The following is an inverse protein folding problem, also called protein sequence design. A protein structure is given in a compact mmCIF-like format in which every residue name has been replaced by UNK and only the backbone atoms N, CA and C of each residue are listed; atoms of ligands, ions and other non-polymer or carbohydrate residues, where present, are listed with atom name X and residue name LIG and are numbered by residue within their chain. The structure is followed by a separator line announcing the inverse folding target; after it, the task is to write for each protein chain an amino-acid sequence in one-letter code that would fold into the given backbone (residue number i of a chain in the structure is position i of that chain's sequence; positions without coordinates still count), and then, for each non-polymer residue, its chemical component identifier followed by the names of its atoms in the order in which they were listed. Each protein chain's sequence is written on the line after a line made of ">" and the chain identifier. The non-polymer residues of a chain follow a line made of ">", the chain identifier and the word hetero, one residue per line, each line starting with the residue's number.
data_IF_068328494964
#
_entry.id   IF_068328494964
#
_cell.length_a   1.000
_cell.length_b   1.000
_cell.length_c   1.000
_cell.angle_alpha   90.00
_cell.angle_beta   90.00
_cell.angle_gamma   90.00
#
_symmetry.space_group_name_H-M   'P 1'
#
loop_
_entity.id
_entity.type
_entity.pdbx_description
1 polymer ?
#
# COMPACT_ATOMS: atom_id res chain seq x y z
N UNK A 1 19.93 35.30 67.56
CA UNK A 1 19.97 35.25 66.45
C UNK A 1 18.97 35.18 65.72
N UNK A 2 17.62 35.09 65.51
CA UNK A 2 16.24 34.51 64.68
C UNK A 2 16.41 34.42 63.37
N UNK A 3 16.61 33.49 62.85
CA UNK A 3 16.40 33.02 61.48
C UNK A 3 14.80 33.59 61.17
N UNK A 4 14.88 34.15 60.35
CA UNK A 4 13.06 34.38 59.77
C UNK A 4 13.12 33.49 59.01
N UNK A 5 11.47 32.67 59.51
CA UNK A 5 10.92 31.86 58.82
C UNK A 5 10.33 32.18 57.17
N UNK A 6 10.75 31.47 56.40
CA UNK A 6 10.78 32.01 54.75
C UNK A 6 8.76 32.15 54.83
N UNK A 7 8.36 32.98 54.09
CA UNK A 7 6.97 33.33 53.52
C UNK A 7 6.31 32.35 52.98
N UNK A 8 5.19 31.57 54.06
CA UNK A 8 4.45 30.28 53.29
C UNK A 8 3.83 30.97 51.58
N UNK A 9 3.86 31.68 51.09
CA UNK A 9 3.74 32.10 49.64
C UNK A 9 4.35 31.59 49.02
N UNK A 10 5.86 31.62 49.17
CA UNK A 10 7.07 30.31 48.41
C UNK A 10 6.67 29.35 47.84
N UNK A 11 5.92 28.69 49.07
CA UNK A 11 5.70 27.66 48.95
C UNK A 11 4.94 27.09 47.81
N UNK A 12 3.92 27.75 47.84
CA UNK A 12 2.89 27.73 46.20
C UNK A 12 3.16 28.10 45.13
N UNK A 13 4.55 29.06 44.84
CA UNK A 13 4.88 29.07 44.15
C UNK A 13 5.76 28.13 43.20
N UNK A 14 6.24 26.94 43.84
CA UNK A 14 6.80 26.57 43.24
C UNK A 14 5.63 24.67 42.87
N UNK A 15 4.69 24.81 43.57
CA UNK A 15 3.50 23.77 43.35
C UNK A 15 2.95 24.04 42.09
N UNK A 16 2.76 25.40 41.83
CA UNK A 16 2.45 26.55 40.36
C UNK A 16 3.19 26.09 39.25
N UNK A 17 4.46 26.06 39.11
CA UNK A 17 5.00 25.67 38.43
C UNK A 17 4.99 24.02 38.06
N UNK A 18 4.94 23.34 38.96
CA UNK A 18 5.06 21.94 38.65
C UNK A 18 4.05 21.55 38.10
N UNK A 19 2.65 22.51 38.69
CA UNK A 19 1.12 21.78 38.05
C UNK A 19 1.17 22.33 36.50
N UNK A 20 1.97 24.20 36.21
CA UNK A 20 2.00 24.11 34.93
C UNK A 20 3.28 23.18 33.89
N UNK A 21 3.62 22.88 34.99
CA UNK A 21 5.35 21.97 33.47
C UNK A 21 4.40 20.42 33.41
N UNK A 22 3.23 20.03 34.47
CA UNK A 22 2.53 19.00 34.06
C UNK A 22 1.31 18.85 32.87
N UNK A 23 0.98 20.14 32.87
CA UNK A 23 -0.01 20.56 32.34
C UNK A 23 0.56 20.34 30.18
N UNK A 24 1.42 21.12 30.51
CA UNK A 24 2.22 21.54 29.76
C UNK A 24 2.77 20.30 28.69
N UNK A 25 3.25 19.13 29.32
CA UNK A 25 3.89 17.78 28.64
C UNK A 25 3.02 16.99 28.52
N UNK A 26 1.32 17.01 29.30
CA UNK A 26 0.41 16.00 28.63
C UNK A 26 -0.28 16.39 27.79
N UNK A 27 -0.40 18.51 27.37
CA UNK A 27 -0.84 18.61 26.33
C UNK A 27 0.00 18.29 25.29
N UNK A 28 1.65 18.46 24.94
CA UNK A 28 2.54 17.92 24.27
C UNK A 28 2.64 16.08 23.78
N UNK A 29 2.64 15.58 24.99
CA UNK A 29 1.99 14.28 24.66
C UNK A 29 0.98 13.71 24.06
N UNK A 30 -0.49 14.82 23.93
CA UNK A 30 -2.07 14.70 23.37
C UNK A 30 -1.85 15.05 21.47
N UNK A 31 -0.67 16.06 21.52
CA UNK A 31 -0.54 16.34 20.27
C UNK A 31 0.00 15.23 19.82
N UNK A 32 1.25 14.74 20.10
CA UNK A 32 1.89 13.97 19.50
C UNK A 32 0.96 12.84 19.06
N UNK A 33 0.50 12.08 20.02
CA UNK A 33 -0.69 10.89 19.96
C UNK A 33 -1.69 11.41 18.70
N UNK A 34 -2.37 11.90 19.07
CA UNK A 34 -2.94 13.00 17.39
C UNK A 34 -2.30 13.27 16.28
N UNK A 35 -1.14 13.33 16.17
CA UNK A 35 -0.48 13.63 15.22
C UNK A 35 -0.16 12.00 14.61
N UNK A 36 0.20 10.84 15.11
CA UNK A 36 0.15 9.50 14.71
C UNK A 36 -1.14 8.96 14.54
N UNK A 37 -2.09 8.94 14.81
CA UNK A 37 -3.98 9.05 14.64
C UNK A 37 -3.84 9.41 13.03
N UNK A 38 -3.62 10.69 13.27
CA UNK A 38 -4.18 11.51 11.90
C UNK A 38 -3.25 11.16 11.04
N UNK A 39 -1.89 11.20 10.89
CA UNK A 39 -1.20 10.26 10.13
C UNK A 39 -1.92 8.84 9.70
N UNK A 40 -1.74 7.90 10.20
CA UNK A 40 -2.42 6.64 9.94
C UNK A 40 -3.96 6.80 9.67
N UNK A 41 -4.81 7.53 9.26
CA UNK A 41 -6.06 8.06 9.05
C UNK A 41 -5.73 8.40 7.40
N UNK A 42 -4.65 9.52 7.35
CA UNK A 42 -4.53 9.77 6.30
C UNK A 42 -3.80 8.81 5.08
N UNK A 43 -3.32 7.64 5.56
CA UNK A 43 -2.83 7.23 4.68
C UNK A 43 -3.59 5.54 4.27
N UNK A 44 -4.42 5.10 5.12
CA UNK A 44 -5.69 4.78 5.09
C UNK A 44 -6.72 5.33 4.02
N UNK A 45 -7.50 6.64 3.83
CA UNK A 45 -7.87 7.50 3.29
C UNK A 45 -6.99 7.06 1.90
N UNK A 46 -6.05 7.24 1.62
CA UNK A 46 -5.06 7.62 0.78
C UNK A 46 -5.43 5.95 -0.21
N UNK A 47 -4.86 4.90 0.29
CA UNK A 47 -4.85 4.06 0.07
C UNK A 47 -6.21 3.19 -0.12
N UNK A 48 -7.46 3.40 0.25
CA UNK A 48 -8.93 3.43 -0.17
C UNK A 48 -9.16 4.22 -1.86
N UNK A 49 -8.76 5.50 -1.32
CA UNK A 49 -8.57 6.28 -2.57
C UNK A 49 -7.87 6.07 -3.92
N UNK A 50 -6.90 5.09 -3.86
CA UNK A 50 -6.14 4.72 -4.92
C UNK A 50 -6.61 3.20 -5.54
N UNK A 51 -7.62 2.83 -4.43
CA UNK A 51 -8.38 1.38 -4.55
C UNK A 51 -9.27 1.84 -5.45
N UNK A 52 -10.18 2.79 -4.92
CA UNK A 52 -11.22 3.34 -6.03
C UNK A 52 -11.19 3.68 -7.15
N UNK A 53 -10.14 4.64 -7.14
CA UNK A 53 -9.73 4.69 -8.38
C UNK A 53 -9.31 3.52 -9.69
N UNK A 54 -8.41 2.52 -9.43
CA UNK A 54 -9.07 1.20 -9.57
C UNK A 54 -9.39 0.68 -10.12
N UNK A 55 -10.65 0.54 -9.23
CA UNK A 55 -12.16 -0.10 -9.46
C UNK A 55 -12.71 0.55 -10.35
N UNK A 56 -12.79 2.18 -10.48
CA UNK A 56 -12.98 2.74 -11.65
C UNK A 56 -12.57 2.68 -12.74
N UNK A 57 -11.50 2.09 -13.48
CA UNK A 57 -10.31 1.78 -14.02
C UNK A 57 -11.09 0.81 -15.02
N UNK A 58 -10.90 -0.66 -13.97
CA UNK A 58 -11.72 -1.64 -14.22
C UNK A 58 -13.17 -1.44 -14.59
N UNK A 59 -13.67 -0.75 -14.33
CA UNK A 59 -15.30 -0.49 -14.65
C UNK A 59 -15.05 -0.18 -15.72
N UNK A 60 -14.28 0.38 -16.24
CA UNK A 60 -14.32 1.18 -17.69
C UNK A 60 -13.69 0.50 -18.62
N UNK A 61 -12.71 -0.18 -18.20
CA UNK A 61 -11.79 -1.30 -18.68
C UNK A 61 -12.56 -2.83 -18.47
N UNK A 62 -13.63 -3.67 -19.10
CA UNK A 62 -13.65 -4.69 -18.15
C UNK A 62 -13.00 -5.78 -19.13
N UNK A 63 -13.06 -5.39 -20.27
CA UNK A 63 -11.86 -6.32 -21.18
C UNK A 63 -10.54 -7.00 -20.41
N UNK A 64 -10.07 -6.19 -19.52
CA UNK A 64 -8.79 -6.23 -19.23
C UNK A 64 -8.67 -6.79 -17.30
N UNK A 65 -10.04 -6.85 -16.71
CA UNK A 65 -10.37 -8.19 -15.28
C UNK A 65 -9.65 -9.15 -16.15
N UNK A 66 -10.56 -10.00 -16.89
CA UNK A 66 -10.30 -11.14 -17.47
C UNK A 66 -9.78 -10.92 -19.35
N UNK A 67 -8.38 -10.89 -19.25
CA UNK A 67 -7.85 -10.39 -19.86
C UNK A 67 -7.87 -11.66 -21.43
N UNK A 68 -8.03 -11.09 -22.37
CA UNK A 68 -7.22 -12.29 -24.10
C UNK A 68 -6.25 -11.82 -24.59
N UNK A 69 -5.04 -12.31 -23.79
CA UNK A 69 -3.92 -11.79 -24.24
C UNK A 69 -3.49 -11.71 -26.07
N UNK A 70 -3.71 -13.13 -26.48
CA UNK A 70 -3.29 -13.44 -27.48
C UNK A 70 -4.16 -12.23 -28.61
N UNK A 71 -5.10 -11.51 -28.07
CA UNK A 71 -6.27 -10.72 -28.77
C UNK A 71 -5.61 -9.21 -28.30
N UNK A 72 -5.26 -9.39 -27.36
CA UNK A 72 -4.48 -7.79 -26.91
C UNK A 72 -3.11 -7.42 -27.66
N UNK A 73 -2.05 -8.72 -27.65
CA UNK A 73 -0.94 -9.04 -28.63
C UNK A 73 -0.87 -8.65 -29.90
N UNK A 74 -1.95 -9.27 -30.92
CA UNK A 74 -2.44 -9.29 -32.55
C UNK A 74 -2.84 -7.93 -32.39
N UNK A 75 -3.66 -7.06 -31.79
CA UNK A 75 -4.62 -6.13 -31.90
C UNK A 75 -3.68 -4.72 -31.63
N UNK A 76 -4.05 -3.70 -31.71
CA UNK A 76 -3.07 -2.58 -31.81
C UNK A 76 -2.81 -1.49 -30.96
N UNK A 77 -1.07 -1.48 -31.41
CA UNK A 77 -0.34 -1.34 -30.13
C UNK A 77 -0.23 -1.06 -28.80
N UNK A 78 -1.77 0.07 -29.22
CA UNK A 78 -2.16 0.82 -28.03
C UNK A 78 -2.77 -0.16 -27.14
N UNK A 79 -3.32 -1.19 -27.36
CA UNK A 79 -4.15 -2.33 -26.51
C UNK A 79 -3.19 -2.34 -25.76
N UNK A 80 -2.12 -3.02 -26.38
CA UNK A 80 -0.89 -3.94 -25.16
C UNK A 80 -0.62 -2.93 -23.96
N UNK A 81 -0.28 -1.33 -24.93
CA UNK A 81 0.34 -0.33 -23.72
C UNK A 81 -0.96 0.03 -22.46
N UNK A 82 -2.14 0.15 -22.82
CA UNK A 82 -3.05 0.19 -22.12
C UNK A 82 -3.10 -0.87 -20.67
N UNK A 83 -3.38 -2.05 -21.36
CA UNK A 83 -3.10 -2.76 -20.62
C UNK A 83 -2.10 -3.05 -19.82
N UNK A 84 -0.80 -2.89 -20.31
CA UNK A 84 0.29 -2.63 -19.31
C UNK A 84 0.42 -1.98 -18.46
N UNK A 85 -0.50 -0.69 -18.60
CA UNK A 85 -0.80 0.81 -17.78
C UNK A 85 -1.39 0.36 -16.71
N UNK A 86 -2.74 -0.34 -16.88
CA UNK A 86 -3.86 -1.23 -16.30
C UNK A 86 -2.99 -2.61 -15.04
N UNK A 87 -2.57 -3.08 -15.87
CA UNK A 87 -2.06 -3.67 -14.88
C UNK A 87 -1.15 -3.46 -13.63
N UNK A 88 0.05 -2.39 -14.04
CA UNK A 88 0.55 -1.53 -13.23
C UNK A 88 -0.22 -0.60 -12.14
N UNK A 89 -1.22 -0.47 -12.62
CA UNK A 89 -1.79 0.28 -11.57
C UNK A 89 -2.81 -0.31 -10.61
N UNK A 90 -2.82 -1.61 -10.82
CA UNK A 90 -3.34 -2.97 -10.45
C UNK A 90 -2.45 -3.27 -9.06
N UNK A 91 -1.21 -3.36 -9.73
CA UNK A 91 0.04 -4.01 -8.68
C UNK A 91 0.24 -2.71 -7.56
N UNK A 92 0.11 -1.54 -8.35
CA UNK A 92 0.28 -0.30 -7.29
C UNK A 92 -0.84 0.02 -6.52
N UNK A 93 -1.88 -0.39 -6.88
CA UNK A 93 -3.54 -0.26 -5.73
C UNK A 93 -2.96 -1.27 -4.85
N UNK A 94 -2.53 -2.84 -4.88
CA UNK A 94 -2.64 -3.94 -4.37
C UNK A 94 -1.33 -3.09 -2.96
N UNK A 95 0.21 -3.25 -3.44
CA UNK A 95 1.03 -2.45 -3.43
C UNK A 95 0.57 -1.74 -1.73
N UNK A 96 -0.10 -0.83 -2.13
CA UNK A 96 -0.25 0.61 -1.25
C UNK A 96 -1.40 0.52 0.05
N UNK A 97 -2.61 -0.80 -0.53
CA UNK A 97 -3.40 -1.34 0.14
C UNK A 97 -2.83 -2.15 1.26
N UNK A 98 -2.39 -3.09 1.20
CA UNK A 98 -1.48 -4.37 1.82
C UNK A 98 -0.54 -3.59 3.05
N UNK A 99 0.18 -2.29 2.81
CA UNK A 99 0.87 -1.53 3.21
C UNK A 99 0.50 -1.21 4.41
N UNK A 100 -0.60 -0.59 3.99
CA UNK A 100 -1.32 0.56 4.88
C UNK A 100 -2.66 -0.31 5.58
N UNK A 101 -3.26 -1.39 5.93
CA UNK A 101 -4.61 -1.87 6.24
C UNK A 101 -3.84 -2.68 7.23
N UNK A 102 -4.29 -2.79 8.55
CA UNK A 102 -4.45 -3.81 9.69
C UNK A 102 -4.73 -5.20 9.13
N UNK A 103 -5.86 -5.26 8.17
CA UNK A 103 -6.42 -6.68 7.73
C UNK A 103 -5.67 -7.09 6.38
N UNK A 104 -4.55 -7.39 6.49
CA UNK A 104 -3.79 -7.20 5.32
C UNK A 104 -4.15 -9.27 4.40
N UNK A 105 -4.83 -9.75 5.24
CA UNK A 105 -5.31 -11.16 4.78
C UNK A 105 -6.47 -10.86 3.93
N UNK A 106 -7.29 -9.92 4.44
CA UNK A 106 -8.27 -9.31 3.34
C UNK A 106 -8.55 -9.11 1.80
N UNK A 107 -7.36 -7.90 2.40
CA UNK A 107 -7.06 -6.92 0.89
C UNK A 107 -5.96 -7.78 0.20
N UNK A 108 -5.02 -8.97 0.95
CA UNK A 108 -4.62 -9.32 0.18
C UNK A 108 -5.09 -10.42 -0.68
N UNK A 109 -6.18 -11.51 0.16
CA UNK A 109 -7.12 -12.22 -0.55
C UNK A 109 -7.67 -11.31 -1.64
N UNK A 110 -8.31 -10.45 -1.85
CA UNK A 110 -8.81 -9.90 -3.01
C UNK A 110 -8.05 -9.64 -4.15
N UNK A 111 -6.31 -9.18 -3.73
CA UNK A 111 -5.52 -8.99 -4.45
C UNK A 111 -5.07 -10.09 -5.47
N UNK A 112 -4.98 -11.29 -4.82
CA UNK A 112 -4.29 -12.26 -4.97
C UNK A 112 -5.61 -13.28 -5.88
N UNK A 113 -7.08 -12.65 -5.76
CA UNK A 113 -8.05 -12.93 -7.03
C UNK A 113 -8.17 -12.25 -8.64
N UNK A 114 -7.52 -11.29 -8.32
CA UNK A 114 -7.36 -10.16 -9.55
C UNK A 114 -6.05 -10.30 -10.18
N UNK A 115 -4.98 -10.58 -9.21
CA UNK A 115 -3.40 -11.17 -10.17
C UNK A 115 -3.46 -12.42 -10.52
N UNK A 116 -4.23 -13.29 -10.61
CA UNK A 116 -4.00 -14.52 -10.99
C UNK A 116 -4.70 -14.34 -12.62
N UNK A 117 -5.51 -13.57 -13.07
CA UNK A 117 -5.85 -13.12 -14.55
C UNK A 117 -4.80 -12.32 -15.09
N UNK A 118 -3.55 -11.61 -14.57
CA UNK A 118 -2.66 -11.52 -15.14
C UNK A 118 -0.98 -11.86 -14.89
N UNK A 119 -1.22 -12.77 -14.37
CA UNK A 119 0.01 -13.91 -14.07
C UNK A 119 0.43 -14.32 -15.06
N UNK A 120 0.02 -14.55 -16.29
CA UNK A 120 0.43 -14.70 -18.21
C UNK A 120 1.70 -13.59 -17.97
N UNK A 121 0.46 -12.62 -17.97
CA UNK A 121 1.15 -11.41 -18.30
C UNK A 121 2.90 -11.23 -17.88
N UNK A 122 2.53 -10.69 -16.59
CA UNK A 122 3.39 -10.66 -15.78
C UNK A 122 4.52 -11.56 -15.86
N UNK A 123 4.58 -13.12 -16.55
CA UNK A 123 5.58 -13.89 -16.08
C UNK A 123 6.10 -13.51 -17.51
N UNK A 124 5.60 -13.37 -18.84
CA UNK A 124 6.15 -12.75 -20.23
C UNK A 124 6.82 -11.50 -19.96
N UNK A 125 6.36 -10.24 -19.33
CA UNK A 125 7.05 -9.01 -19.08
C UNK A 125 8.61 -9.63 -18.26
N UNK A 126 8.24 -10.48 -17.20
CA UNK A 126 9.11 -10.38 -16.54
C UNK A 126 10.41 -11.15 -17.20
N UNK A 127 10.13 -12.09 -18.10
CA UNK A 127 11.34 -12.80 -19.60
C UNK A 127 11.77 -11.58 -20.23
N UNK A 128 11.15 -10.64 -20.64
CA UNK A 128 11.32 -10.03 -21.65
C UNK A 128 12.27 -9.02 -21.21
N UNK A 129 11.89 -8.45 -20.12
CA UNK A 129 12.04 -7.19 -19.31
C UNK A 129 12.48 -7.36 -18.04
N UNK A 130 13.39 -7.67 -17.50
CA UNK A 130 13.89 -8.32 -15.81
C UNK A 130 13.91 -6.81 -15.13
N UNK A 131 14.04 -6.24 -15.56
CA UNK A 131 13.86 -4.82 -14.47
C UNK A 131 12.57 -4.93 -14.37
N UNK A 132 11.52 -4.82 -15.50
CA UNK A 132 9.77 -4.57 -15.11
C UNK A 132 9.72 -4.48 -13.34
N UNK A 133 9.80 -5.57 -13.23
CA UNK A 133 9.24 -6.53 -11.27
C UNK A 133 10.20 -5.55 -10.27
N UNK A 134 11.57 -4.89 -10.76
CA UNK A 134 12.47 -4.33 -10.22
C UNK A 134 12.06 -3.08 -9.55
N UNK A 135 10.63 -2.39 -10.19
CA UNK A 135 10.16 -1.11 -9.74
C UNK A 135 9.45 -1.23 -8.82
N UNK A 136 9.02 -2.42 -8.41
CA UNK A 136 7.82 -2.42 -7.28
C UNK A 136 8.65 -2.74 -5.80
N UNK A 137 8.37 -2.81 -5.01
CA UNK A 137 8.67 -3.57 -3.50
C UNK A 137 9.03 -4.42 -3.46
N UNK A 138 10.13 -5.02 -2.98
CA UNK A 138 10.58 -6.14 -2.54
C UNK A 138 9.42 -7.41 -2.14
N UNK A 139 8.74 -6.69 -0.91
CA UNK A 139 7.39 -7.69 -0.87
C UNK A 139 6.53 -8.25 -1.86
N UNK A 140 6.57 -6.87 -2.34
CA UNK A 140 5.26 -6.99 -3.99
C UNK A 140 6.12 -8.01 -4.97
N UNK A 141 7.37 -8.07 -5.11
CA UNK A 141 8.00 -8.84 -6.03
C UNK A 141 7.64 -10.63 -5.34
N UNK A 142 8.03 -10.73 -4.14
CA UNK A 142 7.98 -11.81 -3.48
C UNK A 142 6.63 -12.54 -3.67
N UNK A 143 5.29 -11.22 -3.39
CA UNK A 143 3.85 -11.68 -3.44
C UNK A 143 3.86 -12.26 -5.15
N UNK A 144 3.98 -11.70 -5.90
CA UNK A 144 3.96 -12.44 -7.29
C UNK A 144 4.40 -13.45 -7.67
N UNK A 145 5.90 -13.51 -7.14
CA UNK A 145 6.56 -14.45 -7.07
C UNK A 145 5.90 -15.72 -6.65
N UNK A 146 5.26 -15.85 -5.21
CA UNK A 146 4.64 -16.41 -4.88
C UNK A 146 3.43 -17.17 -5.25
N UNK A 147 2.69 -16.16 -5.61
CA UNK A 147 1.56 -16.53 -6.76
C UNK A 147 1.74 -17.14 -8.18
N UNK A 148 2.89 -17.07 -9.10
CA UNK A 148 3.22 -17.63 -9.94
C UNK A 148 3.43 -19.37 -9.63
N UNK A 149 4.14 -19.13 -8.60
CA UNK A 149 4.59 -20.73 -8.15
C UNK A 149 3.26 -21.66 -7.87
N UNK A 150 2.26 -20.99 -7.16
CA UNK A 150 1.28 -21.50 -7.06
C UNK A 150 0.35 -21.82 -8.25
N UNK A 151 0.47 -20.97 -8.91
CA UNK A 151 -0.78 -21.35 -10.11
C UNK A 151 -0.10 -22.22 -11.28
N UNK A 152 1.40 -22.57 -11.20
CA UNK A 152 2.09 -23.45 -12.31
C UNK A 152 2.83 -22.67 -13.14
N UNK A 153 2.75 -21.06 -13.08
CA UNK A 153 3.19 -20.33 -14.01
C UNK A 153 4.49 -20.27 -13.73
N UNK A 154 5.37 -20.99 -14.35
CA UNK A 154 6.72 -21.51 -14.27
C UNK A 154 7.63 -20.24 -15.63
N UNK A 155 8.84 -19.66 -15.44
CA UNK A 155 9.85 -19.30 -16.59
C UNK A 155 9.40 -20.56 -17.82
N UNK A 156 9.42 -21.35 -17.76
CA UNK A 156 9.26 -22.48 -19.02
C UNK A 156 7.93 -22.43 -19.41
N UNK A 157 7.23 -22.04 -18.76
CA UNK A 157 5.51 -22.06 -18.41
C UNK A 157 4.97 -21.05 -19.27
N UNK A 158 5.44 -20.04 -19.33
CA UNK A 158 5.16 -18.56 -19.50
C UNK A 158 5.04 -18.86 -21.11
N UNK A 159 6.04 -19.76 -22.03
CA UNK A 159 5.90 -19.69 -23.26
C UNK A 159 5.09 -20.66 -24.08
N UNK A 160 4.46 -21.74 -22.86
CA UNK A 160 3.45 -23.21 -23.54
C UNK A 160 2.32 -22.86 -23.56
N UNK A 161 1.37 -21.63 -22.98
CA UNK A 161 0.08 -21.48 -23.56
C UNK A 161 -0.09 -21.07 -24.69
N UNK A 162 0.43 -21.57 -25.58
CA UNK A 162 -0.36 -21.21 -26.91
C UNK A 162 -1.15 -22.45 -27.40
N UNK A 163 -2.67 -22.23 -26.96
CA UNK A 163 -3.82 -22.85 -27.29
C UNK A 163 -4.88 -22.35 -27.05
#
# INVERSE_FOLDING_TARGET
>A
MSHPHPPWWLKFGSVGQIAQSTVALCGFIAVLVQINVLGKNAHEAGARQIYQAYNDLEFKNPQYSHPDLERIKTGPPSDLVQYETFVSYFLYACEETIKVFDNKREWQATCDYDLKNHLPFLCEKALAEPVYLTTYSGDTQRWIAAQMRQSGVTAPDCKLRKT
#
